data_IF_768469987105
#
_entry.id   IF_768469987105
#
_cell.length_a   1.000
_cell.length_b   1.000
_cell.length_c   1.000
_cell.angle_alpha   90.00
_cell.angle_beta   90.00
_cell.angle_gamma   90.00
#
_symmetry.space_group_name_H-M   'P 1'
#
loop_
_entity.id
_entity.type
_entity.pdbx_description
1 polymer ?
#
# COMPACT_ATOMS: atom_id res chain seq x y z
N UNK A 1 -15.47 -16.37 0.94
CA UNK A 1 -14.27 -17.06 1.13
C UNK A 1 -13.36 -16.72 1.95
N UNK A 2 -12.70 -17.63 2.19
CA UNK A 2 -11.53 -17.13 3.16
C UNK A 2 -10.10 -18.06 2.99
N UNK A 3 -8.35 -17.83 3.18
CA UNK A 3 -7.21 -18.83 2.87
C UNK A 3 -6.48 -18.05 3.73
N UNK A 4 -5.68 -18.61 3.99
CA UNK A 4 -3.96 -18.61 4.71
C UNK A 4 -3.09 -18.29 4.00
N UNK A 5 -2.70 -17.14 4.89
CA UNK A 5 -1.54 -16.60 4.23
C UNK A 5 -0.41 -17.49 5.56
N UNK A 6 0.86 -17.35 4.98
CA UNK A 6 1.82 -17.90 6.08
C UNK A 6 2.73 -16.69 6.28
N UNK A 7 2.99 -16.54 7.73
CA UNK A 7 4.16 -15.55 8.30
C UNK A 7 5.28 -15.85 9.04
N UNK A 8 6.11 -14.94 9.39
CA UNK A 8 7.18 -15.44 10.41
C UNK A 8 6.70 -15.30 11.59
N UNK A 9 7.49 -16.44 12.56
CA UNK A 9 7.04 -16.25 13.55
C UNK A 9 7.05 -14.67 14.63
N UNK A 10 7.72 -13.70 14.09
CA UNK A 10 8.59 -12.70 14.47
C UNK A 10 6.89 -11.58 13.92
N UNK A 11 6.17 -12.30 12.97
CA UNK A 11 5.09 -10.47 12.61
C UNK A 11 4.12 -11.15 13.22
N UNK A 12 3.34 -9.95 13.83
CA UNK A 12 2.08 -9.32 14.67
C UNK A 12 1.86 -8.39 13.74
N UNK A 13 0.52 -8.77 13.27
CA UNK A 13 -0.84 -7.75 12.63
C UNK A 13 -1.27 -6.53 13.37
N UNK A 14 -1.50 -6.67 14.48
CA UNK A 14 -1.75 -5.61 15.43
C UNK A 14 -0.69 -4.66 15.32
N UNK A 15 0.46 -5.27 15.66
CA UNK A 15 1.62 -4.34 15.56
C UNK A 15 1.92 -3.67 14.43
N UNK A 16 1.95 -4.06 13.28
CA UNK A 16 2.31 -3.65 11.87
C UNK A 16 1.45 -2.10 11.82
N UNK A 17 -0.37 -2.86 11.99
CA UNK A 17 -1.08 -1.93 11.95
C UNK A 17 -1.07 -0.23 12.56
N UNK A 18 -0.67 -0.69 14.19
CA UNK A 18 -0.34 0.47 14.89
C UNK A 18 0.91 1.01 14.85
N UNK A 19 1.61 1.15 13.90
CA UNK A 19 2.83 1.74 13.80
C UNK A 19 2.72 2.46 12.31
N UNK A 20 1.13 2.45 11.25
CA UNK A 20 1.58 2.38 10.20
C UNK A 20 0.17 3.55 9.85
N UNK A 21 -0.06 4.57 10.92
CA UNK A 21 -1.28 5.68 11.18
C UNK A 21 -1.10 6.05 9.64
N UNK A 22 -0.27 6.51 9.08
CA UNK A 22 -0.04 7.87 8.13
C UNK A 22 -0.84 7.00 6.91
N UNK A 23 -0.82 5.47 6.59
CA UNK A 23 -0.71 5.16 5.42
C UNK A 23 -2.23 3.71 5.45
N UNK A 24 -3.12 4.19 6.96
CA UNK A 24 -4.67 3.59 7.47
C UNK A 24 -5.67 4.76 7.07
N UNK A 25 -5.75 5.26 5.51
CA UNK A 25 -6.60 5.96 5.16
C UNK A 25 -7.05 5.25 3.59
N UNK A 26 -7.93 5.47 3.51
CA UNK A 26 -8.81 4.74 1.91
C UNK A 26 -7.76 4.39 0.99
N UNK A 27 -7.76 2.86 0.68
CA UNK A 27 -8.73 2.32 0.64
C UNK A 27 -8.64 1.25 2.46
N UNK A 28 -7.70 1.70 2.95
CA UNK A 28 -7.83 0.98 3.76
C UNK A 28 -8.74 1.38 5.37
N UNK A 29 -8.71 0.45 5.98
CA UNK A 29 -10.25 0.67 7.28
C UNK A 29 -9.29 -0.48 8.20
N UNK A 30 -9.53 0.18 9.47
CA UNK A 30 -9.22 -0.52 10.86
C UNK A 30 -10.19 -1.05 11.49
N UNK A 31 -10.43 -1.85 12.38
CA UNK A 31 -11.32 -1.98 13.70
C UNK A 31 -10.96 -1.68 14.92
N UNK A 32 -11.86 -0.82 15.59
CA UNK A 32 -11.53 -0.14 16.67
C UNK A 32 -10.19 -0.52 17.60
N UNK A 33 -10.68 -2.03 17.42
CA UNK A 33 -9.16 -2.94 18.54
C UNK A 33 -7.79 -2.76 17.42
N UNK A 34 -7.69 -2.93 16.28
CA UNK A 34 -6.51 -2.51 15.64
C UNK A 34 -6.45 -3.96 15.24
N UNK A 35 -6.78 -5.13 15.51
CA UNK A 35 -6.95 -6.36 14.98
C UNK A 35 -7.14 -6.93 13.86
N UNK A 36 -8.02 -6.26 13.34
CA UNK A 36 -8.47 -6.47 11.11
C UNK A 36 -7.66 -4.93 10.77
N UNK A 37 -7.60 -5.81 9.49
CA UNK A 37 -7.17 -4.67 8.37
C UNK A 37 -8.11 -4.79 7.28
N UNK A 38 -9.19 -4.19 7.18
CA UNK A 38 -10.53 -3.99 5.76
C UNK A 38 -9.50 -2.97 4.61
N UNK A 39 -9.40 -3.88 3.60
CA UNK A 39 -9.07 -2.88 2.58
C UNK A 39 -9.88 -3.36 1.34
N UNK A 40 -10.44 -2.40 0.12
CA UNK A 40 -10.93 -2.61 -0.68
C UNK A 40 -9.90 -2.12 -1.66
N UNK A 41 -10.04 -3.66 -2.86
CA UNK A 41 -9.40 -3.72 -3.74
C UNK A 41 -9.92 -3.84 -5.37
N UNK A 42 -9.79 -3.23 -6.22
CA UNK A 42 -9.68 -3.41 -7.58
C UNK A 42 -8.44 -4.62 -8.00
N UNK A 43 -9.04 -5.99 -8.49
CA UNK A 43 -8.55 -7.18 -8.83
C UNK A 43 -8.81 -6.96 -10.51
N UNK A 44 -7.26 -7.44 -10.68
CA UNK A 44 -7.06 -7.62 -12.47
C UNK A 44 -8.13 -7.93 -13.50
N UNK A 45 -9.31 -8.68 -13.11
CA UNK A 45 -10.45 -8.96 -13.60
C UNK A 45 -11.63 -7.91 -13.42
N UNK A 46 -11.02 -7.16 -13.01
CA UNK A 46 -12.14 -5.16 -12.78
C UNK A 46 -12.93 -6.17 -11.82
N UNK A 47 -12.97 -6.64 -10.91
CA UNK A 47 -13.65 -6.26 -9.79
C UNK A 47 -13.53 -5.82 -8.70
N UNK A 48 -14.49 -5.22 -7.82
CA UNK A 48 -14.32 -4.48 -6.56
C UNK A 48 -14.62 -5.56 -5.26
N UNK A 49 -13.71 -5.79 -4.52
CA UNK A 49 -13.65 -6.41 -3.27
C UNK A 49 -13.21 -5.53 -2.12
N UNK A 50 -13.99 -6.23 -0.92
CA UNK A 50 -13.51 -5.83 0.02
C UNK A 50 -12.71 -7.33 0.91
N UNK A 51 -11.44 -7.01 1.38
CA UNK A 51 -10.82 -7.80 1.73
C UNK A 51 -10.41 -7.51 3.52
N UNK A 52 -10.94 -8.48 4.34
CA UNK A 52 -10.49 -8.03 5.31
C UNK A 52 -8.81 -9.66 6.02
N UNK A 53 -8.33 -8.66 6.28
CA UNK A 53 -7.19 -9.68 7.08
C UNK A 53 -7.11 -9.23 8.68
N UNK A 54 -6.74 -10.72 9.33
CA UNK A 54 -7.35 -10.58 10.50
C UNK A 54 -6.13 -12.26 11.09
N UNK A 55 -5.70 -11.67 12.36
CA UNK A 55 -4.88 -13.32 12.69
C UNK A 55 -6.23 -14.41 13.55
N UNK A 56 -5.83 -15.51 12.95
CA UNK A 56 -6.71 -16.26 14.08
C UNK A 56 -5.83 -17.59 13.99
N UNK A 57 -5.76 -17.71 15.56
CA UNK A 57 -4.47 -19.12 15.95
C UNK A 57 -3.66 -19.23 15.26
N UNK A 58 -2.92 -17.73 15.77
CA UNK A 58 -1.42 -17.67 15.38
C UNK A 58 -1.51 -17.69 13.67
N UNK A 59 -1.99 -17.75 12.42
CA UNK A 59 -2.17 -17.74 11.34
C UNK A 59 -2.99 -16.53 10.75
N UNK A 60 -2.32 -15.90 9.76
CA UNK A 60 -3.04 -14.65 9.11
C UNK A 60 -3.97 -15.07 8.30
N UNK A 61 -5.61 -14.10 8.07
CA UNK A 61 -6.22 -15.14 7.57
C UNK A 61 -6.82 -13.70 6.68
N UNK A 62 -7.05 -14.29 5.60
CA UNK A 62 -7.71 -12.96 4.53
C UNK A 62 -9.17 -14.01 4.36
N UNK A 63 -10.18 -12.93 4.53
CA UNK A 63 -11.59 -12.92 4.35
C UNK A 63 -12.04 -12.06 3.10
N UNK A 64 -12.88 -12.03 2.09
CA UNK A 64 -13.69 -11.63 1.24
C UNK A 64 -15.31 -12.24 1.08
N UNK A 65 -16.24 -11.28 0.77
CA UNK A 65 -17.43 -11.67 0.61
C UNK A 65 -17.32 -12.40 -1.23
N UNK A 66 -16.84 -11.85 -1.87
CA UNK A 66 -16.17 -12.28 -3.04
C UNK A 66 -16.18 -13.90 -3.29
N UNK A 67 -17.12 -14.86 -4.00
CA UNK A 67 -15.63 -15.73 -4.68
C UNK A 67 -14.58 -15.43 -5.61
N UNK A 68 -13.77 -15.70 -5.40
CA UNK A 68 -12.94 -15.44 -6.26
C UNK A 68 -12.32 -17.11 -7.17
N UNK A 69 -11.60 -16.42 -8.02
CA UNK A 69 -11.60 -17.38 -8.61
C UNK A 69 -9.55 -17.85 -8.57
N UNK A 70 -8.87 -18.80 -8.56
CA UNK A 70 -7.82 -19.44 -8.15
C UNK A 70 -6.58 -18.66 -8.67
N UNK A 71 -6.52 -17.64 -10.04
CA UNK A 71 -6.05 -16.76 -10.07
C UNK A 71 -5.93 -15.55 -9.22
N UNK A 72 -7.16 -15.01 -9.06
CA UNK A 72 -7.62 -14.12 -8.29
C UNK A 72 -7.56 -13.99 -6.55
N UNK A 73 -7.28 -15.60 -6.35
CA UNK A 73 -6.43 -15.46 -4.80
C UNK A 73 -5.45 -15.37 -5.23
N UNK A 74 -4.72 -15.47 -6.28
CA UNK A 74 -3.21 -15.79 -5.92
C UNK A 74 -2.44 -14.29 -6.04
N UNK A 75 -3.15 -13.28 -7.06
CA UNK A 75 -3.27 -11.92 -6.88
C UNK A 75 -3.08 -11.11 -5.82
N UNK A 76 -4.64 -11.63 -4.97
CA UNK A 76 -5.04 -10.97 -3.35
C UNK A 76 -3.52 -11.65 -2.51
N UNK A 77 -3.37 -12.67 -3.04
CA UNK A 77 -2.23 -13.43 -1.99
C UNK A 77 -0.85 -12.12 -2.16
N UNK A 78 -0.27 -12.41 -3.27
CA UNK A 78 0.51 -11.54 -3.68
C UNK A 78 0.68 -10.10 -3.04
N UNK A 79 -0.61 -9.30 -3.26
CA UNK A 79 -1.04 -7.86 -3.04
C UNK A 79 -0.79 -8.27 -1.21
N UNK A 80 -1.56 -8.96 -0.64
CA UNK A 80 -1.26 -8.82 0.74
C UNK A 80 -0.30 -8.93 1.26
N UNK A 81 0.77 -9.88 0.83
CA UNK A 81 2.21 -10.36 0.66
C UNK A 81 2.89 -9.25 0.55
N UNK A 82 2.69 -8.36 -0.10
CA UNK A 82 3.31 -6.88 -0.58
C UNK A 82 3.28 -5.98 1.02
N UNK A 83 1.95 -5.68 1.13
CA UNK A 83 1.45 -4.82 2.12
C UNK A 83 2.01 -4.43 3.30
N UNK A 84 1.97 -6.34 3.41
CA UNK A 84 2.34 -6.63 5.05
C UNK A 84 4.10 -7.17 5.06
N UNK A 85 4.27 -6.81 4.46
CA UNK A 85 6.17 -7.13 3.35
C UNK A 85 6.34 -8.47 4.29
N UNK A 86 5.72 -9.77 4.22
CA UNK A 86 5.41 -10.85 4.32
C UNK A 86 6.43 -11.96 3.36
N UNK A 87 7.84 -11.32 3.48
CA UNK A 87 8.58 -11.75 2.77
C UNK A 87 10.08 -11.03 3.05
N UNK A 88 10.10 -10.43 3.96
CA UNK A 88 11.33 -9.60 4.29
C UNK A 88 11.74 -10.34 5.48
N UNK A 89 12.94 -10.89 5.71
CA UNK A 89 13.50 -11.30 6.58
C UNK A 89 14.31 -10.17 7.67
N UNK A 90 13.76 -9.76 8.90
CA UNK A 90 13.89 -8.74 9.52
C UNK A 90 15.05 -9.49 10.86
N UNK A 91 14.75 -10.74 11.13
CA UNK A 91 16.02 -11.14 11.94
C UNK A 91 17.12 -10.68 11.74
N UNK A 92 18.06 -10.98 10.97
CA UNK A 92 19.41 -10.55 11.07
C UNK A 92 18.97 -8.89 11.53
N UNK A 93 18.21 -7.99 11.08
CA UNK A 93 18.51 -6.48 11.78
C UNK A 93 17.90 -6.65 12.94
N UNK A 94 17.05 -7.58 13.55
CA UNK A 94 16.75 -7.46 15.11
C UNK A 94 18.11 -7.87 16.19
N UNK A 95 18.38 -9.17 15.41
CA UNK A 95 19.74 -9.41 16.60
C UNK A 95 20.98 -8.71 16.25
N UNK A 96 20.99 -7.42 15.29
CA UNK A 96 22.30 -6.80 15.50
C UNK A 96 21.71 -5.35 16.25
N UNK A 97 20.29 -4.77 16.42
CA UNK A 97 19.85 -4.04 17.04
C UNK A 97 19.98 -4.29 19.24
N UNK A 98 19.45 -6.05 19.01
CA UNK A 98 19.44 -6.42 20.53
C UNK A 98 20.70 -6.25 21.20
N UNK A 99 22.15 -6.19 20.22
CA UNK A 99 23.35 -6.09 20.71
C UNK A 99 23.98 -4.67 20.76
N UNK A 100 23.02 -3.60 20.41
CA UNK A 100 23.38 -2.42 21.04
C UNK A 100 22.32 -2.27 22.11
N UNK A 101 22.87 -1.05 22.90
CA UNK A 101 22.41 -0.15 24.11
C UNK A 101 21.26 0.94 23.59
N UNK A 102 20.09 0.05 23.16
CA UNK A 102 18.97 1.15 22.95
C UNK A 102 19.04 2.11 24.19
N UNK A 103 18.46 3.35 23.89
CA UNK A 103 18.05 4.37 25.03
C UNK A 103 16.65 3.52 25.37
N UNK A 104 16.76 3.90 27.12
CA UNK A 104 16.12 3.08 28.45
C UNK A 104 14.41 3.36 28.03
N UNK A 105 14.15 3.79 26.97
CA UNK A 105 12.60 3.90 26.88
C UNK A 105 12.02 3.34 25.37
N UNK A 106 13.25 2.59 24.60
CA UNK A 106 12.78 2.66 23.11
C UNK A 106 12.54 0.60 23.21
N UNK A 107 10.79 0.71 23.18
CA UNK A 107 10.97 -0.64 23.26
C UNK A 107 10.86 -0.99 21.62
N UNK A 108 11.43 -2.44 21.01
CA UNK A 108 11.79 -2.56 20.06
C UNK A 108 10.45 -2.53 19.10
N UNK A 109 10.61 -1.20 17.90
CA UNK A 109 9.18 -1.14 17.36
C UNK A 109 9.06 -2.61 16.50
N UNK A 110 8.07 -3.16 15.92
CA UNK A 110 7.98 -4.13 15.56
C UNK A 110 8.75 -3.54 13.69
N UNK A 111 9.45 -4.56 12.96
CA UNK A 111 10.30 -3.81 12.33
C UNK A 111 9.63 -3.42 10.45
N UNK A 112 7.75 -3.84 10.48
CA UNK A 112 7.50 -3.99 9.40
C UNK A 112 6.46 -2.85 9.45
N UNK A 113 6.19 -1.66 8.28
CA UNK A 113 5.38 -0.78 8.08
C UNK A 113 4.55 -1.62 7.45
N UNK A 114 3.37 -1.48 7.34
CA UNK A 114 2.24 -1.70 5.88
C UNK A 114 2.46 -1.11 4.64
N UNK A 115 2.52 -1.25 3.94
CA UNK A 115 2.73 -1.06 2.50
C UNK A 115 1.62 -0.84 1.77
N UNK A 116 1.29 0.20 0.57
CA UNK A 116 0.01 0.15 -0.55
C UNK A 116 0.28 -1.44 -0.96
N UNK A 117 -0.79 -1.89 -1.93
CA UNK A 117 -1.02 -2.96 -2.45
C UNK A 117 -0.25 -2.89 -4.00
N UNK A 118 0.31 -1.93 -4.30
CA UNK A 118 0.86 -1.51 -5.48
C UNK A 118 2.18 0.03 -5.11
N UNK A 119 3.49 -0.34 -6.16
CA UNK A 119 4.15 0.25 -5.77
C UNK A 119 3.95 1.90 -6.29
N UNK A 120 2.76 1.91 -7.06
CA UNK A 120 2.23 3.29 -7.94
C UNK A 120 1.64 3.44 -6.53
N UNK A 121 0.60 2.85 -5.70
CA UNK A 121 0.08 3.28 -4.32
C UNK A 121 1.27 4.66 -3.68
N UNK A 122 2.46 3.36 -3.35
CA UNK A 122 3.11 3.74 -2.50
C UNK A 122 3.64 4.89 -2.98
N UNK A 123 4.03 5.55 -3.97
CA UNK A 123 4.54 6.20 -5.04
C UNK A 123 3.61 7.85 -4.89
N UNK A 124 2.70 7.42 -4.82
CA UNK A 124 1.42 8.48 -5.04
C UNK A 124 0.80 9.13 -3.53
N UNK A 125 0.99 7.98 -2.32
CA UNK A 125 1.29 8.59 -1.41
C UNK A 125 2.50 8.75 -0.70
N UNK A 126 4.15 8.71 -1.20
CA UNK A 126 4.69 9.51 -1.09
C UNK A 126 5.02 10.38 -1.17
N UNK A 127 4.28 11.43 -2.57
CA UNK A 127 4.07 12.26 -3.15
C UNK A 127 3.31 12.79 -2.01
N UNK A 128 2.12 12.12 -1.79
CA UNK A 128 1.23 13.20 -1.29
C UNK A 128 1.70 13.75 0.55
N UNK A 129 2.31 12.64 0.87
CA UNK A 129 3.34 12.80 1.63
C UNK A 129 4.44 14.10 2.12
N UNK A 130 5.21 14.13 0.77
CA UNK A 130 6.71 15.09 0.75
C UNK A 130 5.96 16.75 0.48
N UNK A 131 4.71 16.58 0.07
CA UNK A 131 4.63 18.37 -0.39
C UNK A 131 3.88 19.01 0.43
N UNK A 132 3.48 18.43 1.61
CA UNK A 132 2.76 19.72 2.96
C UNK A 132 4.08 20.13 3.22
N UNK A 133 3.99 21.90 3.32
CA UNK A 133 4.81 22.95 3.47
C UNK A 133 5.17 22.58 5.65
N UNK A 134 3.85 22.53 5.67
CA UNK A 134 3.88 21.84 7.38
C UNK A 134 4.43 20.57 8.12
N UNK A 135 4.38 19.48 6.84
CA UNK A 135 5.40 18.08 7.09
C UNK A 135 3.86 17.24 7.38
N UNK A 136 2.90 17.63 7.43
CA UNK A 136 1.84 17.07 7.56
C UNK A 136 1.08 16.49 6.37
N UNK A 137 0.82 15.05 6.69
CA UNK A 137 0.05 14.14 5.71
C UNK A 137 -1.33 15.23 5.55
N UNK A 138 -1.64 15.57 4.53
CA UNK A 138 -4.07 15.75 4.22
C UNK A 138 -4.19 14.51 3.92
N UNK A 139 -4.68 13.60 5.09
CA UNK A 139 -5.68 12.69 4.88
C UNK A 139 -6.68 12.48 4.09
N UNK A 140 -7.68 14.27 4.41
CA UNK A 140 -9.00 14.32 3.92
C UNK A 140 -8.58 14.32 2.36
N UNK A 141 -7.55 15.22 1.74
CA UNK A 141 -7.71 14.82 0.31
C UNK A 141 -7.05 13.79 -0.17
N UNK A 142 -5.91 13.07 0.30
CA UNK A 142 -5.84 11.84 0.06
C UNK A 142 -6.88 10.09 -0.15
N UNK A 143 -8.09 10.88 1.27
CA UNK A 143 -9.00 10.09 1.02
C UNK A 143 -10.15 10.41 -0.54
N UNK A 144 -9.89 11.68 -0.71
CA UNK A 144 -10.83 12.31 -1.72
C UNK A 144 -10.67 11.96 -3.05
N UNK A 145 -9.19 11.51 -3.33
CA UNK A 145 -8.41 10.96 -4.65
C UNK A 145 -9.19 9.79 -4.52
N UNK A 146 -8.56 8.72 -3.79
CA UNK A 146 -9.31 7.13 -3.73
C UNK A 146 -11.04 7.20 -3.69
N UNK A 147 -11.52 8.17 -3.56
CA UNK A 147 -13.63 7.94 -3.11
C UNK A 147 -13.53 8.95 -5.21
N UNK A 148 -12.85 9.28 -5.09
CA UNK A 148 -13.17 10.26 -6.84
C UNK A 148 -13.22 9.23 -7.81
N UNK A 149 -12.01 8.45 -7.61
CA UNK A 149 -10.72 8.28 -8.86
C UNK A 149 -10.95 6.72 -8.63
N UNK A 150 -11.23 6.15 -7.47
CA UNK A 150 -11.47 4.73 -7.63
C UNK A 150 -12.63 3.70 -7.53
N UNK A 151 -12.46 2.72 -7.68
CA UNK A 151 -13.76 2.13 -8.15
C UNK A 151 -14.87 1.67 -7.04
N UNK A 152 -15.77 1.86 -6.93
CA UNK A 152 -17.05 1.76 -5.77
C UNK A 152 -17.18 0.03 -5.91
N UNK A 153 -17.03 -0.30 -4.05
CA UNK A 153 -17.01 -1.82 -3.45
C UNK A 153 -18.74 -1.75 -4.07
N UNK A 154 -19.34 -2.83 -4.78
CA UNK A 154 -20.99 -3.21 -5.02
C UNK A 154 -21.75 -2.57 -4.24
N UNK A 155 -21.43 -3.73 -2.87
CA UNK A 155 -22.11 -3.96 -1.91
C UNK A 155 -22.02 -2.78 -1.14
N UNK A 156 -20.96 -1.49 -1.16
CA UNK A 156 -20.91 -0.38 -0.26
C UNK A 156 -20.22 0.77 -1.22
N UNK A 157 -20.87 1.31 -1.67
CA UNK A 157 -20.47 2.17 -3.25
C UNK A 157 -20.06 3.30 -2.18
N UNK A 158 -19.78 3.85 -1.02
CA UNK A 158 -19.33 5.10 -0.40
C UNK A 158 -17.43 3.97 0.11
N UNK A 159 -17.44 3.19 -0.36
CA UNK A 159 -15.92 2.29 0.31
C UNK A 159 -15.39 2.23 -1.57
N UNK A 160 -14.15 2.59 -1.61
CA UNK A 160 -13.44 3.19 -3.22
C UNK A 160 -11.97 1.92 -3.01
N UNK A 161 -12.05 1.32 -4.19
CA UNK A 161 -10.85 0.54 -4.38
C UNK A 161 -9.74 2.20 -4.45
N UNK A 162 -7.98 1.59 -4.58
CA UNK A 162 -7.47 2.88 -4.43
C UNK A 162 -7.21 3.13 -6.08
N UNK A 163 -7.42 4.18 -6.90
CA UNK A 163 -6.98 4.09 -8.18
C UNK A 163 -5.85 3.79 -8.75
N UNK A 164 -5.93 3.18 -10.35
CA UNK A 164 -5.11 2.73 -10.96
C UNK A 164 -4.70 3.85 -11.78
N UNK A 165 -3.00 4.04 -12.80
CA UNK A 165 -2.84 5.05 -13.81
C UNK A 165 -4.02 5.71 -14.20
N UNK A 166 -4.22 5.10 -15.09
CA UNK A 166 -5.65 4.90 -16.59
C UNK A 166 -6.20 6.05 -15.85
N UNK A 167 -7.10 5.66 -14.16
CA UNK A 167 -8.44 6.09 -13.52
C UNK A 167 -7.81 8.27 -13.31
N UNK A 168 -7.04 7.96 -12.75
CA UNK A 168 -6.16 9.69 -12.04
C UNK A 168 -5.64 10.47 -13.27
N UNK A 169 -5.21 9.64 -14.55
CA UNK A 169 -5.03 10.40 -15.62
C UNK A 169 -6.62 10.78 -16.47
N UNK A 170 -7.77 9.58 -16.57
CA UNK A 170 -8.95 10.39 -16.87
C UNK A 170 -9.39 11.79 -16.02
N UNK A 171 -9.09 11.74 -15.04
CA UNK A 171 -9.58 12.72 -14.05
C UNK A 171 -8.29 14.20 -13.77
N UNK A 172 -7.48 14.22 -14.98
CA UNK A 172 -6.24 14.94 -14.85
C UNK A 172 -6.71 15.99 -14.37
N UNK A 173 -7.44 16.57 -15.38
CA UNK A 173 -8.33 18.28 -14.70
C UNK A 173 -8.58 18.38 -13.14
N UNK A 174 -9.23 17.56 -12.72
CA UNK A 174 -9.96 17.96 -11.62
C UNK A 174 -8.93 17.98 -10.56
N UNK A 175 -7.70 16.37 -10.65
CA UNK A 175 -6.64 16.19 -10.14
C UNK A 175 -5.91 17.73 -9.83
N UNK A 176 -5.77 17.92 -10.67
CA UNK A 176 -4.84 19.45 -10.42
C UNK A 176 -5.67 21.09 -10.06
N UNK A 177 -7.16 20.86 -10.31
CA UNK A 177 -7.74 21.86 -9.68
C UNK A 177 -8.14 21.45 -8.35
N UNK A 178 -8.01 20.73 -7.71
CA UNK A 178 -8.25 20.29 -6.18
C UNK A 178 -7.01 19.99 -5.43
N UNK A 179 -6.20 19.43 -6.07
CA UNK A 179 -4.64 19.20 -4.98
C UNK A 179 -4.28 20.08 -4.99
N UNK A 180 -3.08 20.94 -4.45
CA UNK A 180 -2.02 21.88 -4.72
C UNK A 180 -1.46 21.91 -5.89
N UNK A 181 -1.24 22.63 -6.74
CA UNK A 181 -0.60 22.93 -8.26
C UNK A 181 0.60 21.77 -8.60
N UNK A 182 1.39 21.99 -7.76
CA UNK A 182 2.86 21.52 -7.95
C UNK A 182 2.42 19.60 -7.68
N UNK A 183 1.26 19.24 -6.24
CA UNK A 183 1.12 18.12 -6.15
C UNK A 183 0.36 17.18 -7.41
N UNK A 184 -0.72 18.24 -7.71
CA UNK A 184 -1.39 17.45 -8.78
C UNK A 184 -0.91 17.14 -10.00
N UNK A 185 0.19 18.65 -10.36
CA UNK A 185 1.03 18.01 -11.48
C UNK A 185 2.01 16.77 -11.61
N UNK A 186 2.67 16.69 -10.30
CA UNK A 186 3.57 15.55 -9.91
C UNK A 186 2.71 14.22 -9.89
N UNK A 187 1.12 13.64 -9.76
CA UNK A 187 0.32 12.90 -9.36
C UNK A 187 0.47 12.70 -10.93
N UNK A 188 -0.17 13.64 -11.55
CA UNK A 188 -0.01 13.57 -13.44
C UNK A 188 0.85 12.60 -13.59
N UNK A 189 1.87 13.42 -13.66
CA UNK A 189 3.12 12.79 -13.76
C UNK A 189 3.65 11.32 -13.94
N UNK A 190 3.20 11.18 -12.17
CA UNK A 190 3.43 9.94 -12.08
C UNK A 190 2.96 8.74 -12.19
N UNK A 191 1.13 8.99 -12.54
CA UNK A 191 0.27 8.36 -13.66
C UNK A 191 0.81 8.13 -14.84
N UNK A 192 1.20 9.15 -15.62
CA UNK A 192 1.83 8.83 -16.73
C UNK A 192 2.96 7.91 -17.02
N UNK A 193 3.84 7.91 -16.31
CA UNK A 193 5.40 7.30 -16.28
C UNK A 193 4.43 5.86 -16.09
N UNK A 194 3.94 5.67 -14.80
CA UNK A 194 3.03 4.28 -14.24
C UNK A 194 2.51 3.85 -15.88
N UNK A 195 1.65 4.31 -16.16
CA UNK A 195 1.00 3.94 -16.93
C UNK A 195 1.74 3.53 -18.42
N UNK A 196 2.37 4.14 -19.02
CA UNK A 196 3.38 4.13 -20.27
C UNK A 196 4.88 2.88 -20.37
N UNK A 197 4.94 3.06 -18.67
CA UNK A 197 6.53 2.08 -18.08
C UNK A 197 6.37 1.35 -17.17
N UNK A 198 4.87 1.05 -17.12
CA UNK A 198 5.13 -0.33 -15.75
C UNK A 198 6.02 -1.37 -15.89
N UNK A 199 6.46 -1.87 -17.13
CA UNK A 199 7.45 -3.12 -17.37
C UNK A 199 9.02 -2.62 -17.02
N UNK A 200 8.93 -1.26 -17.38
CA UNK A 200 10.66 -0.77 -16.98
C UNK A 200 10.54 -0.31 -15.29
N UNK A 201 9.76 0.17 -15.04
CA UNK A 201 9.48 0.22 -13.54
C UNK A 201 9.40 -1.15 -12.53
N UNK A 202 8.75 -2.18 -12.87
CA UNK A 202 9.12 -3.53 -12.59
C UNK A 202 10.49 -3.61 -12.83
N UNK A 203 11.12 -4.09 -13.80
CA UNK A 203 12.95 -4.21 -13.89
C UNK A 203 13.56 -3.97 -12.94
N UNK A 204 13.66 -2.12 -12.98
CA UNK A 204 14.55 -1.37 -11.88
C UNK A 204 14.20 -1.92 -10.25
N UNK A 205 12.83 -2.25 -10.31
CA UNK A 205 12.57 -2.89 -8.51
C UNK A 205 12.60 -3.99 -8.02
N UNK A 206 12.79 -4.91 -9.14
CA UNK A 206 13.12 -6.52 -9.22
C UNK A 206 13.80 -6.82 -7.97
N UNK A 207 13.47 -6.80 -6.94
CA UNK A 207 14.43 -7.38 -5.66
C UNK A 207 15.61 -8.55 -5.88
N UNK A 208 14.86 -9.54 -7.03
CA UNK A 208 15.98 -10.29 -7.57
C UNK A 208 17.34 -10.49 -8.24
N UNK A 209 17.19 -9.26 -8.68
CA UNK A 209 18.13 -8.16 -9.32
C UNK A 209 18.28 -6.57 -8.96
N UNK A 210 18.87 -6.81 -7.92
CA UNK A 210 19.15 -5.52 -6.71
C UNK A 210 20.10 -4.50 -8.40
N UNK A 211 19.59 -3.42 -9.05
CA UNK A 211 20.40 -2.75 -9.51
C UNK A 211 21.47 -1.71 -8.68
N UNK A 212 22.50 -1.75 -9.03
CA UNK A 212 23.50 -0.89 -7.61
C UNK A 212 23.03 0.68 -8.03
N UNK A 213 22.34 0.47 -8.98
CA UNK A 213 21.32 2.02 -9.46
C UNK A 213 20.20 2.44 -9.34
N UNK A 214 19.43 1.66 -8.46
CA UNK A 214 18.09 1.89 -8.35
C UNK A 214 17.71 3.94 -8.45
N UNK A 215 18.25 4.06 -7.87
CA UNK A 215 17.86 5.91 -7.35
C UNK A 215 18.46 6.44 -9.06
N UNK A 216 19.17 6.50 -10.05
CA UNK A 216 19.23 7.21 -10.79
C UNK A 216 18.22 6.51 -11.65
N UNK A 217 18.32 5.37 -12.28
CA UNK A 217 17.41 4.73 -13.11
C UNK A 217 15.99 5.14 -13.14
N UNK A 218 15.60 5.39 -11.67
CA UNK A 218 14.20 5.90 -11.31
C UNK A 218 14.36 7.17 -11.74
N UNK A 219 15.63 8.61 -11.38
CA UNK A 219 15.06 9.49 -11.61
C UNK A 219 15.33 9.49 -13.10
N UNK A 220 15.72 9.13 -14.37
CA UNK A 220 15.72 8.92 -15.64
C UNK A 220 14.52 8.92 -15.66
N UNK A 221 13.40 7.88 -15.35
CA UNK A 221 12.22 7.77 -15.46
C UNK A 221 11.12 9.03 -15.16
N UNK A 222 11.22 9.79 -14.13
CA UNK A 222 10.92 10.79 -13.85
C UNK A 222 10.93 12.17 -13.91
N UNK A 223 12.67 12.10 -14.76
CA UNK A 223 12.64 13.61 -15.59
C UNK A 223 12.25 13.86 -17.12
#
# INVERSE_FOLDING_TARGET
MHWILSTTDTFLLRKTIKQSPWILHAPFRTTHTGDQLLRIERISSQKTVAVVIAHQNAKLVIHTSSNLTGSEIEEMTLRARRMLSLGEDFKPFLNLIETKPLPKNETIVSPTILRGATLFEDVIRATALVWYPEGHFDAHRFSWLVEHFGDPLPSNPTLHAFPNPSQILQGQQTVTDRLNPAVGSTIIHVAKVFESQAYKIGTIVDKRKPSLDVSDNLKQLFL
#
